data_IF_500430931215
#
_entry.id   IF_500430931215
#
_cell.length_a   1.000
_cell.length_b   1.000
_cell.length_c   1.000
_cell.angle_alpha   90.00
_cell.angle_beta   90.00
_cell.angle_gamma   90.00
#
_symmetry.space_group_name_H-M   'P 1'
#
loop_
_entity.id
_entity.type
_entity.pdbx_description
1 polymer ?
#
# COMPACT_ATOMS: atom_id res chain seq x y z
N UNK A 1 11.78 -13.90 -11.54
CA UNK A 1 10.33 -12.81 -11.23
C UNK A 1 10.02 -13.09 -12.85
N UNK A 2 8.74 -12.85 -13.53
CA UNK A 2 8.28 -12.28 -14.96
C UNK A 2 8.60 -10.66 -14.76
N UNK A 3 9.12 -10.74 -16.40
CA UNK A 3 10.15 -9.33 -16.47
C UNK A 3 9.03 -7.83 -16.22
N UNK A 4 7.80 -7.87 -16.27
CA UNK A 4 6.98 -6.75 -15.66
C UNK A 4 7.38 -6.18 -14.34
N UNK A 5 7.39 -7.49 -13.24
CA UNK A 5 8.00 -7.10 -12.35
C UNK A 5 9.48 -6.03 -11.90
N UNK A 6 9.90 -6.52 -12.57
CA UNK A 6 11.49 -5.88 -12.58
C UNK A 6 11.57 -4.54 -12.74
N UNK A 7 10.60 -4.35 -14.00
CA UNK A 7 10.63 -2.73 -14.81
C UNK A 7 9.82 -2.18 -13.46
N UNK A 8 8.69 -2.49 -12.83
CA UNK A 8 8.05 -1.88 -11.45
C UNK A 8 8.99 -1.56 -10.54
N UNK A 9 9.86 -2.71 -10.17
CA UNK A 9 10.81 -2.14 -9.15
C UNK A 9 11.85 -1.24 -9.04
N UNK A 10 12.52 -1.46 -10.58
CA UNK A 10 13.44 -0.42 -10.97
C UNK A 10 12.91 0.67 -11.66
N UNK A 11 11.89 1.03 -11.69
CA UNK A 11 10.99 2.65 -11.42
C UNK A 11 10.80 2.92 -10.39
N UNK A 12 10.30 2.20 -9.55
CA UNK A 12 10.44 2.54 -7.39
C UNK A 12 11.79 2.88 -7.27
N UNK A 13 13.18 2.09 -7.29
CA UNK A 13 14.53 1.90 -6.86
C UNK A 13 14.48 3.46 -7.77
N UNK A 14 14.59 3.95 -9.05
CA UNK A 14 14.88 5.15 -9.64
C UNK A 14 14.92 6.40 -9.27
N UNK A 15 13.14 6.19 -8.43
CA UNK A 15 12.32 7.38 -8.15
C UNK A 15 12.46 7.41 -7.04
N UNK A 16 13.01 6.83 -6.45
CA UNK A 16 13.48 6.91 -4.95
C UNK A 16 14.87 7.41 -4.38
N UNK A 17 15.44 6.70 -5.39
CA UNK A 17 17.14 6.88 -5.18
C UNK A 17 17.28 5.81 -4.55
N UNK A 18 17.06 4.47 -4.47
CA UNK A 18 17.72 3.48 -3.67
C UNK A 18 18.70 2.72 -4.16
N UNK A 19 19.47 2.08 -3.22
CA UNK A 19 20.28 0.95 -4.12
C UNK A 19 20.04 0.03 -4.68
N UNK A 20 21.29 -0.39 -5.55
CA UNK A 20 20.50 -1.82 -5.68
C UNK A 20 20.07 -2.92 -5.54
N UNK A 21 19.32 -3.76 -6.01
CA UNK A 21 18.44 -4.88 -5.45
C UNK A 21 19.51 -6.03 -5.84
N UNK A 22 19.30 -6.65 -5.08
CA UNK A 22 20.24 -8.03 -4.93
C UNK A 22 19.70 -8.78 -5.77
N UNK A 23 20.65 -9.85 -6.85
CA UNK A 23 20.00 -10.72 -7.62
C UNK A 23 20.31 -11.78 -7.05
N UNK A 24 19.89 -12.77 -7.17
CA UNK A 24 18.65 -12.85 -6.95
C UNK A 24 17.57 -12.01 -6.03
N UNK A 25 16.58 -11.56 -6.30
CA UNK A 25 15.58 -10.62 -5.47
C UNK A 25 15.19 -12.02 -4.22
N UNK A 26 14.97 -11.57 -3.23
CA UNK A 26 15.06 -12.35 -1.72
C UNK A 26 13.43 -13.10 -1.66
N UNK A 27 13.09 -11.83 -1.95
CA UNK A 27 11.39 -12.01 -1.77
C UNK A 27 10.58 -10.87 -2.87
N UNK A 28 9.55 -11.61 -2.94
CA UNK A 28 8.31 -10.83 -4.10
C UNK A 28 8.10 -9.52 -3.15
N UNK A 29 8.52 -9.19 -1.77
CA UNK A 29 7.38 -8.89 -0.71
C UNK A 29 8.67 -7.68 -0.39
N UNK A 30 8.23 -6.30 -0.22
CA UNK A 30 8.76 -5.05 0.07
C UNK A 30 8.46 -3.75 1.09
N UNK A 31 9.20 -3.84 2.06
CA UNK A 31 8.97 -2.38 2.59
C UNK A 31 9.47 -1.31 2.58
N UNK A 32 8.63 -0.48 1.96
CA UNK A 32 9.22 1.06 1.41
C UNK A 32 8.52 2.14 2.81
N UNK A 33 9.41 2.89 3.04
CA UNK A 33 9.18 4.01 4.01
C UNK A 33 9.69 5.42 3.22
N UNK A 34 8.14 6.05 3.16
CA UNK A 34 8.26 7.62 2.15
C UNK A 34 8.45 8.41 3.58
N UNK A 35 8.45 9.79 2.69
CA UNK A 35 8.84 11.15 3.78
C UNK A 35 7.55 11.59 4.94
N UNK A 36 6.34 10.72 4.37
CA UNK A 36 5.39 10.73 5.03
C UNK A 36 4.76 9.92 6.61
N UNK A 37 6.58 9.07 6.54
CA UNK A 37 6.76 8.31 7.72
C UNK A 37 5.93 6.82 8.06
N UNK A 38 5.00 6.96 7.08
CA UNK A 38 3.67 5.42 6.48
C UNK A 38 5.09 4.16 6.13
N UNK A 39 5.16 3.10 6.75
CA UNK A 39 5.42 1.87 6.00
C UNK A 39 4.37 1.37 4.91
N UNK A 40 5.02 1.46 3.82
CA UNK A 40 4.51 0.66 2.86
C UNK A 40 4.65 -0.47 2.44
N UNK A 41 4.38 -1.88 2.12
CA UNK A 41 4.71 -3.16 1.87
C UNK A 41 3.94 -2.85 0.65
N UNK A 42 4.49 -3.15 -0.04
CA UNK A 42 4.41 -3.79 -1.71
C UNK A 42 4.54 -5.23 -2.02
N UNK A 43 3.33 -5.67 -2.23
CA UNK A 43 3.47 -7.30 -2.30
C UNK A 43 3.59 -7.60 -4.10
N UNK A 44 4.08 -8.30 -4.73
CA UNK A 44 3.90 -8.97 -5.67
C UNK A 44 3.38 -10.37 -5.80
N UNK A 45 2.50 -10.48 -6.74
CA UNK A 45 1.91 -12.14 -7.02
C UNK A 45 2.15 -12.41 -8.30
N UNK A 46 3.22 -12.86 -8.29
CA UNK A 46 3.33 -13.69 -9.99
C UNK A 46 2.16 -14.67 -10.39
N UNK A 47 1.74 -15.12 -9.92
CA UNK A 47 0.57 -16.43 -10.13
C UNK A 47 -0.69 -15.53 -10.76
N UNK A 48 -1.19 -14.30 -9.90
CA UNK A 48 -2.44 -13.35 -10.29
C UNK A 48 -1.68 -12.09 -10.97
N UNK A 49 -1.17 -11.87 -11.26
CA UNK A 49 -0.51 -10.90 -12.41
C UNK A 49 -0.80 -9.68 -11.41
N UNK A 50 -1.10 -9.61 -10.33
CA UNK A 50 -1.30 -8.53 -9.40
C UNK A 50 -0.02 -8.21 -8.34
N UNK A 51 -0.27 -6.87 -8.02
CA UNK A 51 -0.05 -5.89 -7.30
C UNK A 51 -0.21 -5.46 -5.80
N UNK A 52 -0.30 -6.01 -4.70
CA UNK A 52 -1.25 -5.46 -3.29
C UNK A 52 0.12 -4.31 -2.78
N UNK A 53 -0.63 -3.14 -2.58
CA UNK A 53 0.01 -2.10 -1.46
C UNK A 53 -0.77 -2.23 0.01
N UNK A 54 -0.19 -1.84 0.84
CA UNK A 54 -0.04 -2.44 2.17
C UNK A 54 0.22 -1.70 3.44
N UNK A 55 -0.78 -0.52 3.99
CA UNK A 55 -0.48 0.05 5.39
C UNK A 55 -1.18 -0.46 6.60
N UNK A 56 0.28 -0.77 7.79
CA UNK A 56 -0.53 -0.55 9.32
C UNK A 56 -0.87 0.60 9.34
N UNK A 57 -2.39 0.88 9.79
CA UNK A 57 -2.65 2.39 10.45
C UNK A 57 -2.36 2.98 11.57
N UNK A 58 -2.41 1.67 12.66
CA UNK A 58 -2.17 2.33 14.28
C UNK A 58 -3.06 0.74 15.32
N UNK A 59 -3.35 1.02 15.76
CA UNK A 59 -3.61 0.30 16.97
C UNK A 59 -5.02 1.02 17.52
N UNK A 60 -6.26 0.87 18.11
CA UNK A 60 -7.11 1.27 18.91
C UNK A 60 -7.15 1.12 20.02
N UNK A 61 -7.93 1.70 21.01
CA UNK A 61 -8.42 1.08 22.21
C UNK A 61 -9.94 0.06 22.35
N UNK A 62 -9.83 -0.69 23.06
CA UNK A 62 -11.24 -1.72 22.81
C UNK A 62 -12.68 -0.77 22.93
N UNK A 63 -12.25 0.21 24.20
CA UNK A 63 -13.80 1.33 24.43
C UNK A 63 -13.93 1.88 22.81
N UNK A 64 -13.15 2.16 21.75
CA UNK A 64 -13.64 2.88 20.88
C UNK A 64 -14.13 1.87 19.20
N UNK A 65 -13.61 0.39 19.31
CA UNK A 65 -13.57 -0.32 18.31
C UNK A 65 -15.34 -0.23 18.26
N UNK A 66 -16.51 -0.17 18.17
CA UNK A 66 -17.56 -0.06 17.40
C UNK A 66 -17.25 1.56 16.47
N UNK A 67 -16.15 2.34 17.54
CA UNK A 67 -16.02 3.85 16.39
C UNK A 67 -15.37 3.47 14.99
N UNK A 68 -14.17 3.40 15.52
CA UNK A 68 -13.57 2.77 14.56
C UNK A 68 -14.09 1.93 13.25
N UNK A 69 -14.84 0.75 13.44
CA UNK A 69 -15.55 0.07 12.60
C UNK A 69 -16.64 1.12 12.04
N UNK A 70 -17.42 1.93 12.65
CA UNK A 70 -18.24 2.77 11.91
C UNK A 70 -17.50 3.49 10.90
N UNK A 71 -16.36 4.05 11.33
CA UNK A 71 -15.80 4.65 10.42
C UNK A 71 -15.04 3.90 9.15
N UNK A 72 -14.39 3.17 9.21
CA UNK A 72 -13.91 1.95 8.07
C UNK A 72 -15.22 1.72 6.95
N UNK A 73 -16.26 1.44 8.17
CA UNK A 73 -17.37 0.95 7.35
C UNK A 73 -17.87 2.32 6.37
N UNK A 74 -18.06 3.75 6.75
CA UNK A 74 -18.42 4.70 5.89
C UNK A 74 -17.20 4.90 5.17
N UNK A 75 -16.41 4.99 5.35
CA UNK A 75 -15.02 4.68 4.03
C UNK A 75 -15.40 3.89 2.97
N UNK A 76 -15.22 2.84 3.31
CA UNK A 76 -15.05 1.73 2.23
C UNK A 76 -16.68 1.63 1.43
N UNK A 77 -17.75 2.38 2.31
CA UNK A 77 -18.95 2.29 1.58
C UNK A 77 -18.71 3.35 0.01
N UNK A 78 -17.95 4.34 0.31
CA UNK A 78 -18.05 5.70 -0.72
C UNK A 78 -16.37 5.37 -1.55
N UNK A 79 -15.23 4.65 -1.24
CA UNK A 79 -13.88 4.16 -1.53
C UNK A 79 -13.22 5.78 -2.13
N UNK A 80 -13.84 6.65 -2.10
CA UNK A 80 -13.27 8.25 -2.84
C UNK A 80 -12.41 8.63 -1.60
N UNK A 81 -13.24 8.38 0.08
CA UNK A 81 -12.32 8.74 1.47
C UNK A 81 -11.18 8.23 0.95
N UNK A 82 -10.76 6.40 0.67
CA UNK A 82 -9.80 5.60 0.52
C UNK A 82 -9.08 5.85 -0.56
N UNK A 83 -9.07 6.71 -1.56
CA UNK A 83 -8.39 6.34 -2.63
C UNK A 83 -8.55 5.11 -3.74
N UNK A 84 -9.79 4.73 -3.22
CA UNK A 84 -10.01 2.85 -3.91
C UNK A 84 -9.15 1.91 -3.14
N UNK A 85 -8.64 2.12 -2.20
CA UNK A 85 -8.02 1.35 -0.88
C UNK A 85 -9.41 0.86 -0.02
N UNK A 86 -9.12 -0.52 0.49
CA UNK A 86 -10.36 -0.91 1.33
C UNK A 86 -9.34 -0.57 2.65
N UNK A 87 -10.05 0.07 3.95
CA UNK A 87 -9.48 -0.12 5.16
C UNK A 87 -10.24 -1.14 5.84
N UNK A 88 -9.70 -2.44 6.63
CA UNK A 88 -9.82 -3.12 7.06
C UNK A 88 -9.63 -3.32 8.97
N UNK A 89 -9.92 -3.59 9.98
CA UNK A 89 -9.64 -3.83 11.21
C UNK A 89 -8.99 -5.37 11.71
N UNK A 90 -7.98 -5.93 12.36
CA UNK A 90 -7.91 -6.74 13.21
C UNK A 90 -8.42 -6.89 14.61
N UNK A 91 -9.40 -7.33 14.70
CA UNK A 91 -10.10 -7.41 15.77
C UNK A 91 -9.01 -7.79 17.14
N UNK A 92 -8.25 -9.02 16.62
CA UNK A 92 -7.79 -9.67 17.82
C UNK A 92 -6.44 -8.76 18.35
N UNK A 93 -6.08 -7.81 17.37
CA UNK A 93 -4.66 -7.07 18.06
C UNK A 93 -5.27 -5.47 17.51
N UNK A 94 -6.58 -5.19 17.77
CA UNK A 94 -7.24 -3.98 17.59
C UNK A 94 -6.10 -2.90 16.53
N UNK A 95 -6.00 -3.55 15.20
CA UNK A 95 -5.12 -2.58 14.58
C UNK A 95 -5.71 -2.72 12.87
N UNK A 96 -5.58 -1.40 12.98
CA UNK A 96 -6.47 -0.90 11.50
C UNK A 96 -5.14 -1.09 10.04
N UNK A 97 -6.12 -1.96 8.86
CA UNK A 97 -5.08 -1.30 8.18
C UNK A 97 -5.80 -0.92 6.85
N UNK A 98 -4.92 -0.45 5.92
CA UNK A 98 -4.97 -0.23 4.32
C UNK A 98 -4.57 -1.05 3.86
N UNK A 99 -5.63 -1.54 2.51
CA UNK A 99 -5.12 -2.57 1.41
C UNK A 99 -5.20 -1.55 0.05
N UNK A 100 -4.83 -1.91 -1.02
CA UNK A 100 -5.22 -1.49 -3.03
C UNK A 100 -4.56 -2.57 -3.05
N UNK A 101 -5.38 -2.78 -4.06
CA UNK A 101 -4.70 -3.88 -5.52
C UNK A 101 -4.93 -3.44 -6.11
N UNK A 102 -3.80 -3.76 -7.45
CA UNK A 102 -3.89 -3.63 -8.86
C UNK A 102 -3.57 -4.76 -9.88
N UNK A 103 -3.83 -4.65 -11.06
CA UNK A 103 -3.08 -5.74 -11.83
C UNK A 103 -1.82 -4.85 -12.42
N UNK A 104 -0.74 -5.45 -12.77
CA UNK A 104 0.49 -5.18 -12.94
C UNK A 104 0.29 -4.49 -14.68
N UNK A 105 -0.51 -5.53 -15.13
CA UNK A 105 -0.84 -4.86 -16.80
C UNK A 105 -1.89 -3.07 -16.95
N UNK A 106 -1.94 -2.44 -15.60
CA UNK A 106 -2.53 -1.08 -15.33
C UNK A 106 -1.06 -0.34 -15.76
N UNK A 107 0.13 -0.55 -15.67
CA UNK A 107 1.03 0.38 -15.79
C UNK A 107 1.97 -0.11 -17.33
N UNK A 108 2.02 0.85 -18.15
CA UNK A 108 2.03 0.99 -19.20
C UNK A 108 3.86 1.73 -19.14
N UNK A 109 4.73 0.38 -20.17
CA UNK A 109 6.13 0.99 -20.21
C UNK A 109 6.28 2.28 -20.41
N UNK A 110 5.44 3.31 -21.36
CA UNK A 110 5.70 3.89 -21.93
C UNK A 110 5.34 5.16 -21.04
N UNK A 111 4.66 5.03 -19.72
CA UNK A 111 4.36 6.03 -18.13
C UNK A 111 5.38 5.68 -17.24
N UNK A 112 6.59 6.67 -17.43
CA UNK A 112 7.46 6.52 -16.28
C UNK A 112 6.96 6.67 -15.59
N UNK A 113 7.45 6.14 -13.79
CA UNK A 113 6.63 6.77 -12.85
C UNK A 113 5.64 6.76 -12.20
N UNK A 114 4.57 5.93 -13.18
CA UNK A 114 2.88 5.78 -12.68
C UNK A 114 2.84 4.42 -11.76
N UNK A 115 3.82 4.05 -11.09
CA UNK A 115 3.56 3.03 -10.08
C UNK A 115 4.75 3.95 -8.91
N UNK A 116 5.47 4.44 -8.74
CA UNK A 116 5.63 5.27 -7.76
C UNK A 116 4.55 6.29 -7.38
N UNK A 117 4.06 6.85 -8.71
CA UNK A 117 3.16 8.07 -7.79
C UNK A 117 2.01 7.39 -7.04
N UNK A 118 1.66 5.85 -7.46
CA UNK A 118 0.99 5.47 -6.82
C UNK A 118 0.84 5.00 -5.31
N UNK A 119 2.70 4.50 -5.57
CA UNK A 119 2.70 4.13 -3.87
C UNK A 119 3.02 5.27 -3.06
N UNK A 120 3.43 6.62 -3.48
CA UNK A 120 3.24 7.77 -2.83
C UNK A 120 1.79 7.90 -2.81
N UNK A 121 0.95 8.56 -3.55
CA UNK A 121 -0.90 8.52 -3.24
C UNK A 121 -0.94 8.00 -1.81
N UNK A 122 -0.77 6.49 -1.84
CA UNK A 122 -1.53 5.51 -0.93
C UNK A 122 -0.64 5.58 0.14
N UNK A 123 1.01 6.16 0.45
CA UNK A 123 1.13 6.41 1.30
C UNK A 123 0.82 7.69 2.13
N UNK A 124 0.48 8.98 1.50
CA UNK A 124 -0.32 9.84 1.44
C UNK A 124 -1.81 9.90 2.32
N UNK A 125 -2.11 9.06 1.61
CA UNK A 125 -3.75 8.36 1.63
C UNK A 125 -3.92 7.71 3.40
N UNK A 126 -2.69 7.17 3.04
CA UNK A 126 -2.35 5.89 4.48
C UNK A 126 -1.67 6.97 5.99
N UNK A 127 -1.03 7.69 5.79
CA UNK A 127 -0.88 8.83 6.49
C UNK A 127 -2.14 10.08 7.00
N UNK A 128 -3.08 10.44 5.82
CA UNK A 128 -4.49 11.08 6.57
C UNK A 128 -5.36 9.96 7.42
N UNK A 129 -4.98 8.53 6.98
CA UNK A 129 -6.04 7.99 7.83
C UNK A 129 -5.32 7.68 9.18
N UNK A 130 -4.21 7.07 9.31
CA UNK A 130 -3.28 7.54 10.31
C UNK A 130 -3.75 8.55 11.68
N UNK A 131 -3.82 9.76 11.24
CA UNK A 131 -4.19 10.67 11.92
C UNK A 131 -5.76 10.82 12.28
N UNK A 132 -6.76 10.47 11.38
CA UNK A 132 -8.35 10.46 11.48
C UNK A 132 -8.63 9.43 13.07
N UNK A 133 -7.27 8.60 12.95
CA UNK A 133 -7.44 6.99 13.88
C UNK A 133 -7.07 7.12 15.13
N UNK A 134 -6.18 8.19 15.02
CA UNK A 134 -5.58 9.38 16.80
C UNK A 134 -6.89 9.73 17.30
#
# INVERSE_FOLDING_TARGET
MPVPYLSLLESLRSSCNLPAFPDPLPSTQFHLKLESGVIVTIDFHPETNLVELFAQLGTYDAKDELDVLRKIAQANFLWAATAGGTLSARLDINTVYLAYQTPISSFNENQENEFFHLVEKFSMIAGQWQAILK
#
